data_IF_023834050606
#
_entry.id   IF_023834050606
#
_cell.length_a   1.000
_cell.length_b   1.000
_cell.length_c   1.000
_cell.angle_alpha   90.00
_cell.angle_beta   90.00
_cell.angle_gamma   90.00
#
_symmetry.space_group_name_H-M   'P 1'
#
loop_
_entity.id
_entity.type
_entity.pdbx_description
1 polymer ?
#
# COMPACT_ATOMS: atom_id res chain seq x y z
N UNK A 1 -3.17 -49.80 1.94
CA UNK A 1 -1.27 -50.35 2.67
C UNK A 1 -1.42 -48.56 2.76
N UNK A 2 -1.09 -48.06 3.80
CA UNK A 2 -0.36 -46.81 4.62
C UNK A 2 -1.52 -45.63 4.63
N UNK A 3 -1.41 -45.76 6.03
CA UNK A 3 -2.09 -44.30 6.60
C UNK A 3 -1.69 -43.73 6.80
N UNK A 4 -1.67 -42.67 7.46
CA UNK A 4 -1.20 -41.11 8.26
C UNK A 4 -1.07 -39.66 7.71
N UNK A 5 -1.55 -38.81 7.80
CA UNK A 5 -1.44 -37.42 8.87
C UNK A 5 -0.95 -36.54 8.26
N UNK A 6 -0.94 -35.28 7.67
CA UNK A 6 -0.94 -34.08 8.31
C UNK A 6 -1.65 -33.09 7.32
N UNK A 7 -1.46 -31.79 8.00
CA UNK A 7 -2.70 -30.77 8.14
C UNK A 7 -3.04 -29.72 6.69
N UNK A 8 -3.80 -29.12 6.72
CA UNK A 8 -4.10 -27.61 6.12
C UNK A 8 -2.93 -26.44 6.91
N UNK A 9 -2.89 -25.44 6.46
CA UNK A 9 -3.29 -24.72 5.39
C UNK A 9 -1.68 -24.14 5.18
N UNK A 10 -1.81 -23.90 3.19
CA UNK A 10 -0.64 -22.43 3.02
C UNK A 10 -1.61 -21.00 3.17
N UNK A 11 -1.17 -20.43 4.22
CA UNK A 11 -1.40 -18.91 4.16
C UNK A 11 -0.40 -18.12 3.37
N UNK A 12 -0.96 -17.13 3.22
CA UNK A 12 -1.29 -15.78 2.67
C UNK A 12 0.76 -15.81 2.62
N UNK A 13 1.66 -15.58 1.93
CA UNK A 13 2.56 -14.93 1.29
C UNK A 13 2.49 -13.44 2.12
N UNK A 14 3.32 -13.05 3.60
CA UNK A 14 3.67 -12.13 3.72
C UNK A 14 5.08 -11.67 3.20
N UNK A 15 5.16 -10.78 1.96
CA UNK A 15 6.55 -10.10 1.18
C UNK A 15 6.95 -9.72 2.56
N UNK A 16 8.11 -10.13 3.77
CA UNK A 16 8.87 -9.80 4.70
C UNK A 16 9.50 -8.49 4.15
N UNK A 17 9.20 -7.34 4.21
CA UNK A 17 10.22 -6.21 4.11
C UNK A 17 11.37 -6.53 5.11
N UNK A 18 12.91 -6.53 4.26
CA UNK A 18 14.00 -6.75 5.11
C UNK A 18 14.21 -5.53 5.55
N UNK A 19 14.65 -5.49 6.85
CA UNK A 19 15.35 -4.26 8.00
C UNK A 19 16.80 -3.71 7.90
N UNK A 20 17.46 -3.01 7.43
CA UNK A 20 18.80 -2.67 7.43
C UNK A 20 19.07 -1.81 8.76
N UNK A 21 20.17 -2.31 9.00
CA UNK A 21 20.61 -0.96 10.77
C UNK A 21 21.97 -1.42 10.54
N UNK A 22 22.70 -0.52 10.51
CA UNK A 22 24.33 0.07 10.54
C UNK A 22 24.36 0.05 12.14
N UNK A 23 25.82 -0.62 12.68
CA UNK A 23 26.48 -0.44 13.29
C UNK A 23 28.10 0.41 13.46
N UNK A 24 27.82 1.70 13.85
CA UNK A 24 28.85 2.33 14.11
C UNK A 24 29.50 3.06 15.18
N UNK A 25 31.12 3.00 15.44
CA UNK A 25 31.75 3.26 16.53
C UNK A 25 33.14 3.47 16.47
N UNK A 26 34.08 4.04 17.13
CA UNK A 26 35.34 3.53 17.13
C UNK A 26 36.11 2.44 16.79
N UNK A 27 37.47 2.78 15.76
CA UNK A 27 37.95 1.30 15.51
C UNK A 27 38.43 0.84 17.75
N UNK A 28 38.01 -0.19 17.89
CA UNK A 28 38.36 -1.30 18.99
C UNK A 28 37.47 -0.54 19.86
N UNK A 29 36.14 -0.25 19.43
CA UNK A 29 34.58 0.35 20.20
C UNK A 29 34.00 -0.99 20.88
N UNK A 30 34.18 -2.38 19.78
CA UNK A 30 33.68 -3.50 20.19
C UNK A 30 32.52 -3.92 19.23
N UNK A 31 31.89 -2.74 18.21
CA UNK A 31 31.52 -2.93 17.19
C UNK A 31 30.72 -4.58 17.35
N UNK A 32 32.13 -5.14 16.24
CA UNK A 32 31.73 -7.17 16.17
C UNK A 32 31.23 -7.70 17.25
N UNK A 33 31.72 -7.37 18.55
CA UNK A 33 31.01 -8.02 19.63
C UNK A 33 29.72 -7.50 20.10
N UNK A 34 29.00 -6.13 19.94
CA UNK A 34 27.70 -6.22 19.99
C UNK A 34 27.17 -6.78 18.58
N UNK A 35 27.40 -6.79 17.18
CA UNK A 35 26.78 -7.81 16.16
C UNK A 35 26.96 -8.92 16.54
N UNK A 36 27.94 -9.75 16.96
CA UNK A 36 27.60 -11.09 17.53
C UNK A 36 26.60 -11.06 18.18
N UNK A 37 26.33 -10.44 19.52
CA UNK A 37 25.22 -10.34 20.21
C UNK A 37 23.93 -10.39 19.84
N UNK A 38 24.30 -9.62 19.26
CA UNK A 38 22.64 -8.95 18.87
C UNK A 38 22.32 -10.36 17.80
N UNK A 39 23.37 -10.75 16.61
CA UNK A 39 22.86 -11.56 15.60
C UNK A 39 22.30 -12.98 16.35
N UNK A 40 22.71 -12.82 17.49
CA UNK A 40 22.16 -14.39 18.58
C UNK A 40 20.80 -14.16 19.48
N UNK A 41 20.55 -12.75 19.80
CA UNK A 41 19.20 -12.19 20.41
C UNK A 41 18.18 -12.16 18.98
N UNK A 42 18.79 -11.77 18.47
CA UNK A 42 17.50 -11.87 16.97
C UNK A 42 17.17 -13.26 16.64
N UNK A 43 18.30 -13.72 16.23
CA UNK A 43 17.87 -15.25 15.99
C UNK A 43 17.29 -16.13 17.50
N UNK A 44 17.02 -15.72 18.03
CA UNK A 44 16.23 -16.44 19.69
C UNK A 44 14.95 -15.68 19.43
N UNK A 45 15.02 -14.70 18.67
CA UNK A 45 13.15 -14.25 18.49
C UNK A 45 12.36 -14.76 17.63
N UNK A 46 13.21 -15.29 16.97
CA UNK A 46 12.51 -15.91 15.17
C UNK A 46 12.75 -15.28 14.40
N UNK A 47 14.15 -14.14 14.02
CA UNK A 47 14.25 -13.49 13.19
C UNK A 47 15.68 -13.97 12.18
N UNK A 48 15.51 -14.41 10.95
CA UNK A 48 16.34 -14.72 10.06
C UNK A 48 17.13 -13.01 10.00
N UNK A 49 18.41 -13.64 9.80
CA UNK A 49 19.49 -12.05 10.74
C UNK A 49 20.97 -12.37 9.13
N UNK A 50 20.73 -11.29 8.24
CA UNK A 50 21.86 -11.25 7.76
C UNK A 50 23.16 -10.23 8.11
N UNK A 51 24.26 -10.52 7.67
CA UNK A 51 25.71 -9.52 8.12
C UNK A 51 25.90 -8.95 7.02
N UNK A 52 26.50 -7.68 7.17
CA UNK A 52 27.66 -6.91 5.96
C UNK A 52 28.42 -6.27 6.99
N UNK A 53 29.68 -7.18 6.47
CA UNK A 53 30.97 -6.45 7.13
C UNK A 53 31.45 -5.20 5.94
N UNK A 54 32.09 -4.23 5.93
CA UNK A 54 32.57 -3.34 5.43
C UNK A 54 34.02 -3.35 5.77
N UNK A 55 34.43 -3.85 4.80
CA UNK A 55 36.36 -4.02 4.12
C UNK A 55 37.07 -2.96 3.69
N UNK A 56 37.58 -1.72 4.51
CA UNK A 56 38.20 -0.74 3.66
C UNK A 56 39.72 -0.99 3.40
N UNK A 57 40.06 -2.26 3.04
CA UNK A 57 41.69 -2.23 2.74
C UNK A 57 41.43 -3.52 1.73
N UNK A 58 42.07 -3.62 1.10
CA UNK A 58 42.22 -4.71 -0.19
C UNK A 58 42.57 -5.99 0.99
N UNK A 59 41.78 -6.83 0.50
CA UNK A 59 41.21 -8.08 0.86
C UNK A 59 41.30 -9.16 0.27
N UNK A 60 41.72 -10.41 -0.11
CA UNK A 60 41.33 -11.35 -0.93
C UNK A 60 40.55 -12.12 -0.02
N UNK A 61 39.35 -12.58 -0.58
CA UNK A 61 38.73 -13.57 -0.04
C UNK A 61 38.87 -15.00 -0.67
N UNK A 62 39.28 -14.88 -1.49
CA UNK A 62 39.32 -16.35 -2.02
C UNK A 62 41.21 -17.07 -1.72
N UNK A 63 41.42 -18.22 -1.88
CA UNK A 63 43.33 -18.39 -1.86
C UNK A 63 43.83 -18.05 -3.12
N UNK A 64 44.43 -16.72 -3.42
CA UNK A 64 45.19 -16.65 -4.63
C UNK A 64 45.97 -17.88 -5.30
N UNK A 65 45.73 -18.22 -6.47
CA UNK A 65 46.12 -19.24 -7.35
C UNK A 65 45.17 -20.48 -7.23
N UNK A 66 44.30 -20.86 -6.28
CA UNK A 66 43.20 -21.66 -5.94
C UNK A 66 42.15 -21.77 -7.18
N UNK A 67 41.45 -22.72 -7.31
CA UNK A 67 40.43 -22.81 -8.30
C UNK A 67 39.54 -21.66 -8.33
N UNK A 68 38.85 -21.09 -7.25
CA UNK A 68 37.64 -20.27 -7.24
C UNK A 68 38.63 -19.22 -7.69
N UNK A 69 39.53 -18.67 -7.41
CA UNK A 69 40.35 -17.41 -7.55
C UNK A 69 40.73 -16.94 -8.69
N UNK A 70 41.09 -18.45 -9.68
CA UNK A 70 41.89 -18.35 -11.33
C UNK A 70 40.31 -18.37 -11.79
N UNK A 71 39.12 -18.61 -11.38
CA UNK A 71 37.67 -18.88 -12.45
C UNK A 71 37.63 -17.33 -12.10
N UNK A 72 37.61 -16.40 -10.97
CA UNK A 72 36.86 -15.18 -10.81
C UNK A 72 38.19 -14.35 -12.20
N UNK A 73 39.44 -14.43 -11.49
CA UNK A 73 40.59 -13.86 -12.02
C UNK A 73 40.37 -13.98 -13.91
N UNK A 74 40.43 -14.82 -14.11
CA UNK A 74 40.02 -15.37 -15.78
C UNK A 74 38.62 -14.65 -16.64
N UNK A 75 37.97 -13.76 -15.45
CA UNK A 75 36.66 -13.26 -15.68
C UNK A 75 35.07 -13.85 -15.89
N UNK A 76 35.17 -14.79 -14.72
CA UNK A 76 33.97 -15.13 -14.73
C UNK A 76 33.06 -13.90 -13.84
N UNK A 77 32.01 -13.60 -14.19
CA UNK A 77 31.13 -12.91 -13.37
C UNK A 77 30.54 -12.90 -12.54
N UNK A 78 30.45 -14.33 -12.18
CA UNK A 78 30.20 -14.92 -10.86
C UNK A 78 31.04 -16.36 -10.58
N UNK A 79 31.46 -16.55 -9.15
CA UNK A 79 32.11 -17.83 -8.64
C UNK A 79 31.62 -18.58 -7.91
N UNK A 80 31.14 -19.59 -8.18
CA UNK A 80 30.45 -20.08 -6.08
C UNK A 80 31.45 -21.23 -5.82
N UNK A 81 32.23 -21.46 -4.63
CA UNK A 81 32.55 -22.19 -3.83
C UNK A 81 31.42 -23.23 -3.16
N UNK A 82 31.52 -24.38 -2.95
CA UNK A 82 30.19 -24.94 -2.18
C UNK A 82 31.42 -26.12 -1.83
N UNK A 83 30.35 -26.33 -0.40
CA UNK A 83 31.34 -27.21 0.11
C UNK A 83 29.59 -27.76 0.79
N UNK A 84 29.87 -28.83 1.73
CA UNK A 84 28.94 -30.00 2.15
C UNK A 84 28.02 -28.86 3.89
N UNK A 85 28.91 -27.91 4.11
CA UNK A 85 28.31 -27.11 5.12
C UNK A 85 28.56 -25.67 4.88
N UNK A 86 28.92 -25.14 3.54
CA UNK A 86 29.07 -23.38 3.52
C UNK A 86 28.95 -23.28 2.06
N UNK A 87 28.64 -22.51 1.40
CA UNK A 87 28.52 -21.90 0.51
C UNK A 87 29.33 -20.40 0.71
N UNK A 88 30.49 -20.37 -0.70
CA UNK A 88 30.76 -18.93 -0.51
C UNK A 88 30.67 -18.49 -2.49
N UNK A 89 30.19 -16.93 -2.33
CA UNK A 89 29.70 -16.53 -3.48
C UNK A 89 31.13 -15.61 -4.12
N UNK A 90 31.98 -15.62 -5.20
CA UNK A 90 32.59 -14.31 -5.59
C UNK A 90 32.15 -13.56 -6.53
N UNK A 91 31.76 -12.15 -6.68
CA UNK A 91 31.31 -11.54 -7.92
C UNK A 91 32.50 -10.21 -7.97
N UNK A 92 33.10 -10.36 -9.20
CA UNK A 92 34.20 -8.70 -9.60
C UNK A 92 33.29 -8.11 -10.11
N UNK A 93 33.80 -6.92 -9.52
CA UNK A 93 33.42 -5.48 -9.75
C UNK A 93 33.82 -4.77 -10.82
N UNK A 94 33.61 -4.17 -11.59
CA UNK A 94 34.01 -3.61 -12.77
C UNK A 94 34.95 -2.37 -12.34
N UNK A 95 35.73 -1.25 -12.83
CA UNK A 95 36.42 -0.26 -12.55
C UNK A 95 35.61 1.05 -12.05
N UNK A 96 34.13 0.93 -12.82
CA UNK A 96 33.38 1.85 -12.44
C UNK A 96 32.40 1.30 -11.27
N UNK A 97 32.46 1.03 -10.07
CA UNK A 97 32.10 0.13 -9.57
C UNK A 97 30.64 1.45 -8.42
N UNK A 98 30.53 2.39 -8.77
CA UNK A 98 29.65 3.01 -8.01
C UNK A 98 29.86 3.84 -6.45
N UNK A 99 31.28 3.33 -6.19
CA UNK A 99 31.43 3.69 -4.82
C UNK A 99 30.87 2.80 -3.56
N UNK A 100 31.45 3.43 -2.45
CA UNK A 100 30.72 2.50 -1.50
C UNK A 100 29.37 2.33 -0.79
N UNK A 101 28.12 3.13 -1.34
CA UNK A 101 26.81 3.10 -1.73
C UNK A 101 26.22 1.96 -2.74
N UNK A 102 26.81 1.97 -3.86
CA UNK A 102 26.46 0.87 -4.31
C UNK A 102 26.60 -0.58 -4.45
N UNK A 103 28.12 -0.72 -3.50
CA UNK A 103 28.70 -1.51 -2.86
C UNK A 103 27.95 -2.00 -1.77
N UNK A 104 27.48 -1.18 -0.97
CA UNK A 104 26.09 -1.54 0.22
C UNK A 104 24.93 -2.29 -0.83
N UNK A 105 24.51 -1.45 -1.37
CA UNK A 105 23.22 -2.17 -1.93
C UNK A 105 23.56 -3.45 -2.60
N UNK A 106 24.28 -3.61 -3.36
CA UNK A 106 24.91 -5.04 -4.17
C UNK A 106 24.69 -6.33 -2.71
N UNK A 107 25.46 -5.44 -1.68
CA UNK A 107 25.39 -7.05 -0.41
C UNK A 107 24.20 -7.09 0.06
N UNK A 108 23.29 -6.15 -0.01
CA UNK A 108 21.66 -5.79 0.45
C UNK A 108 21.06 -7.22 -0.31
N UNK A 109 21.24 -6.92 -1.70
CA UNK A 109 20.34 -7.65 -2.49
C UNK A 109 20.53 -9.36 -2.56
N UNK A 110 21.74 -9.60 -1.58
CA UNK A 110 22.24 -11.01 -1.73
C UNK A 110 21.22 -11.61 -0.43
N UNK A 111 20.54 -11.04 0.19
CA UNK A 111 19.50 -10.89 1.23
C UNK A 111 18.10 -10.55 1.18
N UNK A 112 17.92 -10.50 0.04
CA UNK A 112 16.31 -9.57 -0.22
C UNK A 112 14.98 -10.54 -0.05
N UNK A 113 15.46 -11.72 -0.34
CA UNK A 113 14.23 -13.08 -0.38
C UNK A 113 14.35 -13.77 0.50
N UNK A 114 15.25 -13.79 2.01
CA UNK A 114 15.15 -15.11 3.01
C UNK A 114 16.01 -14.32 4.10
N UNK A 115 15.75 -12.71 4.63
CA UNK A 115 16.30 -12.40 5.20
C UNK A 115 15.79 -11.22 6.49
N UNK A 116 14.95 -11.25 7.18
CA UNK A 116 14.14 -10.35 8.45
C UNK A 116 15.08 -9.05 8.52
N UNK A 117 16.06 -9.35 8.96
CA UNK A 117 17.38 -7.99 9.33
C UNK A 117 18.78 -7.89 9.02
N UNK A 118 19.02 -7.48 8.11
CA UNK A 118 20.55 -6.54 8.32
C UNK A 118 21.12 -6.01 8.85
N UNK A 119 22.61 -6.74 9.60
CA UNK A 119 23.48 -5.84 10.43
C UNK A 119 24.56 -5.58 9.60
N UNK A 120 24.85 -4.15 9.49
CA UNK A 120 25.59 -3.11 8.85
C UNK A 120 27.05 -3.00 9.71
N UNK A 121 28.01 -3.80 10.09
CA UNK A 121 29.03 -3.18 10.32
C UNK A 121 30.40 -2.48 9.38
N UNK A 122 29.83 -1.41 9.43
CA UNK A 122 30.94 -0.65 8.48
C UNK A 122 29.50 0.74 7.50
N UNK A 123 30.48 1.37 6.72
CA UNK A 123 29.44 2.56 5.38
C UNK A 123 28.85 3.26 6.66
N UNK A 124 29.69 3.87 7.51
CA UNK A 124 29.78 5.16 8.34
C UNK A 124 29.02 6.33 7.72
N UNK A 125 28.90 6.70 6.48
CA UNK A 125 28.55 7.91 5.35
C UNK A 125 26.88 7.30 5.14
N UNK A 126 26.57 5.99 5.27
CA UNK A 126 25.47 5.44 4.37
C UNK A 126 24.08 6.25 5.66
N UNK A 127 23.07 6.56 4.80
CA UNK A 127 21.85 7.16 5.77
C UNK A 127 21.03 5.64 6.53
N UNK A 128 21.52 5.18 6.45
CA UNK A 128 20.73 4.04 7.04
C UNK A 128 20.95 4.55 8.57
N UNK A 129 19.96 4.02 9.38
CA UNK A 129 19.91 4.06 11.13
C UNK A 129 20.42 2.89 11.66
N UNK A 130 21.39 3.71 12.24
CA UNK A 130 22.98 3.46 13.58
C UNK A 130 22.58 3.13 14.84
N UNK A 131 22.95 1.94 14.97
CA UNK A 131 23.59 1.55 17.06
C UNK A 131 25.15 2.04 16.96
N UNK A 132 24.97 2.86 17.99
CA UNK A 132 26.59 3.63 18.23
C UNK A 132 26.98 3.26 18.96
N UNK A 133 28.19 2.74 18.96
CA UNK A 133 28.79 2.15 20.24
C UNK A 133 30.30 2.95 20.54
N UNK A 134 30.51 3.28 21.77
CA UNK A 134 31.34 3.73 22.54
C UNK A 134 30.87 5.60 22.80
N UNK A 135 31.60 6.80 22.17
CA UNK A 135 31.37 7.76 22.00
C UNK A 135 31.37 8.81 20.45
N UNK A 136 30.02 9.21 20.88
CA UNK A 136 28.98 9.29 19.45
C UNK A 136 30.35 10.64 18.71
N UNK A 137 30.87 11.47 19.46
CA UNK A 137 31.38 12.37 18.99
C UNK A 137 32.77 12.34 18.44
N UNK A 138 33.24 10.95 18.57
CA UNK A 138 34.77 10.47 18.58
C UNK A 138 34.32 9.57 16.91
N UNK A 139 33.28 10.14 16.10
CA UNK A 139 33.12 9.56 14.75
C UNK A 139 32.43 10.22 13.91
N UNK A 140 32.16 10.57 12.43
CA UNK A 140 31.30 10.91 11.79
C UNK A 140 30.76 10.12 11.44
N UNK A 141 29.59 9.88 10.87
CA UNK A 141 28.76 8.63 10.48
C UNK A 141 27.21 9.55 10.10
N UNK A 142 26.46 9.51 9.16
CA UNK A 142 24.70 9.93 8.30
C UNK A 142 23.95 8.74 9.11
N UNK A 143 22.52 8.88 9.04
CA UNK A 143 21.44 8.58 9.30
C UNK A 143 21.49 8.60 10.66
N UNK A 144 20.01 8.62 11.16
CA UNK A 144 19.63 8.32 12.24
C UNK A 144 20.28 7.57 13.60
N UNK A 145 20.16 7.83 14.70
CA UNK A 145 20.49 6.99 15.91
C UNK A 145 19.61 6.45 16.52
N UNK A 146 19.62 4.78 15.87
CA UNK A 146 18.42 4.06 16.83
C UNK A 146 18.78 3.82 18.19
N UNK A 147 19.70 3.47 18.31
CA UNK A 147 20.24 3.74 19.64
C UNK A 147 21.94 3.79 20.65
N UNK A 148 22.58 4.31 21.22
CA UNK A 148 23.64 4.55 21.77
C UNK A 148 24.39 3.50 22.61
N UNK A 149 25.23 2.76 22.80
CA UNK A 149 25.73 1.66 23.30
C UNK A 149 26.93 1.84 24.14
N UNK A 150 26.85 2.16 25.39
CA UNK A 150 28.34 2.52 25.73
C UNK A 150 29.42 1.73 25.75
N UNK A 151 29.37 0.51 25.99
CA UNK A 151 29.83 -0.76 25.90
C UNK A 151 29.08 -1.72 25.53
N UNK A 152 29.42 -2.69 24.96
CA UNK A 152 28.89 -3.86 24.49
C UNK A 152 28.51 -5.07 25.67
N UNK A 153 29.40 -5.07 26.45
CA UNK A 153 29.19 -5.85 27.34
C UNK A 153 28.26 -5.51 28.31
N UNK A 154 27.99 -4.04 28.67
CA UNK A 154 26.87 -3.99 29.42
C UNK A 154 25.67 -3.54 28.89
N UNK A 155 25.28 -3.62 27.77
CA UNK A 155 24.04 -3.92 26.99
C UNK A 155 23.06 -4.71 27.28
N UNK A 156 21.59 -4.12 27.02
CA UNK A 156 20.59 -5.01 27.25
C UNK A 156 20.83 -5.86 26.03
N UNK A 157 20.81 -6.46 25.56
CA UNK A 157 20.93 -6.81 23.87
C UNK A 157 19.63 -7.41 23.52
N UNK A 158 18.27 -8.24 24.90
CA UNK A 158 17.53 -8.67 24.19
C UNK A 158 16.66 -7.37 24.22
N UNK A 159 16.59 -6.57 25.05
CA UNK A 159 16.05 -5.30 24.81
C UNK A 159 16.62 -4.46 23.52
N UNK A 160 17.85 -4.27 23.18
CA UNK A 160 18.38 -3.92 21.95
C UNK A 160 17.81 -4.75 20.48
N UNK A 161 17.71 -5.69 20.59
CA UNK A 161 17.18 -6.66 19.83
C UNK A 161 15.58 -6.35 19.46
N UNK A 162 14.73 -6.25 20.56
CA UNK A 162 13.49 -5.61 20.68
C UNK A 162 13.14 -4.37 19.83
N UNK A 163 14.01 -3.26 20.19
CA UNK A 163 14.21 -1.91 19.63
C UNK A 163 14.65 -2.06 18.20
N UNK A 164 14.99 -2.83 17.32
CA UNK A 164 15.57 -3.19 16.13
C UNK A 164 14.16 -3.93 15.90
N UNK A 165 13.54 -5.17 16.01
CA UNK A 165 12.37 -5.58 16.04
C UNK A 165 11.54 -4.14 15.98
N UNK A 166 11.00 -3.64 16.89
CA UNK A 166 10.34 -2.68 17.20
C UNK A 166 10.70 -1.33 15.71
N UNK A 167 11.96 -1.13 15.61
CA UNK A 167 12.11 -0.42 14.23
C UNK A 167 11.47 -0.76 12.94
N UNK A 168 11.51 -2.60 12.86
CA UNK A 168 11.25 -3.39 11.86
C UNK A 168 9.80 -2.86 11.64
N UNK A 169 9.02 -2.82 12.90
CA UNK A 169 7.38 -2.35 12.77
C UNK A 169 7.19 -1.25 13.09
N UNK A 170 7.32 -0.26 13.49
CA UNK A 170 7.62 1.10 13.30
C UNK A 170 8.35 2.50 13.79
N UNK A 171 8.80 3.44 12.89
CA UNK A 171 8.94 5.02 13.94
C UNK A 171 10.11 5.53 12.51
N UNK A 172 9.90 6.99 12.92
CA UNK A 172 9.38 7.93 11.63
C UNK A 172 10.34 9.24 11.21
N UNK A 173 11.20 8.60 10.62
CA UNK A 173 12.40 9.25 9.93
C UNK A 173 12.50 9.05 8.57
N UNK A 174 12.32 8.01 8.08
CA UNK A 174 12.62 7.57 6.44
C UNK A 174 11.08 7.89 5.52
N UNK A 175 11.28 8.51 4.40
CA UNK A 175 10.61 7.93 3.64
C UNK A 175 10.43 6.84 2.93
N UNK A 176 9.61 5.86 4.00
CA UNK A 176 9.26 4.52 3.07
C UNK A 176 7.54 5.00 4.03
N UNK A 177 6.86 4.80 3.01
CA UNK A 177 5.25 4.67 3.66
C UNK A 177 5.49 3.76 4.43
N UNK A 178 4.73 3.57 5.70
CA UNK A 178 3.69 2.65 6.25
C UNK A 178 3.70 1.60 5.57
N UNK A 179 3.65 0.46 6.17
CA UNK A 179 2.99 -0.48 5.07
C UNK A 179 1.61 -0.31 5.12
N UNK A 180 1.49 0.11 3.93
CA UNK A 180 0.66 0.92 3.19
C UNK A 180 -1.05 -0.19 3.47
N UNK A 181 -2.00 0.04 4.58
CA UNK A 181 -2.58 -0.89 4.77
C UNK A 181 -3.63 -0.30 3.79
N UNK A 182 -3.98 -1.33 2.64
CA UNK A 182 -5.30 -1.33 2.12
C UNK A 182 -6.41 -1.62 2.51
N UNK A 183 -7.22 -0.65 2.67
CA UNK A 183 -8.80 -0.84 3.62
C UNK A 183 -9.82 -1.19 2.23
N UNK A 184 -10.69 -1.37 2.06
CA UNK A 184 -11.76 -1.98 1.10
C UNK A 184 -12.09 -1.77 0.89
N UNK A 185 -12.70 -0.59 0.22
CA UNK A 185 -13.92 0.44 -0.15
C UNK A 185 -15.18 0.13 -1.00
N UNK A 186 -15.06 -1.00 -1.37
CA UNK A 186 -16.11 -1.53 -2.72
C UNK A 186 -16.95 -2.78 -2.24
N UNK A 187 -18.28 -2.37 -2.35
CA UNK A 187 -18.91 -3.55 -2.29
C UNK A 187 -18.98 -4.41 -3.42
N UNK A 188 -19.52 -5.68 -3.01
CA UNK A 188 -19.45 -7.21 -3.46
C UNK A 188 -20.35 -7.07 -4.49
N UNK A 189 -19.73 -7.54 -5.99
CA UNK A 189 -20.92 -7.62 -6.62
C UNK A 189 -22.00 -9.02 -7.10
N UNK A 190 -23.39 -8.67 -6.91
CA UNK A 190 -23.86 -9.61 -6.69
C UNK A 190 -25.08 -9.82 -7.47
N UNK A 191 -25.72 -10.99 -8.08
CA UNK A 191 -26.74 -11.45 -8.62
C UNK A 191 -27.84 -10.54 -8.13
N UNK A 192 -28.54 -9.70 -8.40
CA UNK A 192 -29.78 -9.04 -7.92
C UNK A 192 -29.33 -7.70 -6.90
N UNK A 193 -27.82 -7.35 -6.39
CA UNK A 193 -27.37 -6.13 -5.99
C UNK A 193 -28.51 -5.11 -6.15
N UNK A 194 -28.67 -3.93 -5.24
CA UNK A 194 -29.31 -2.43 -5.71
C UNK A 194 -28.65 -2.39 -7.02
N UNK A 195 -29.30 -1.46 -7.81
CA UNK A 195 -28.83 -0.38 -8.92
C UNK A 195 -29.64 0.43 -9.04
N UNK A 196 -29.28 1.35 -9.55
CA UNK A 196 -30.12 2.82 -9.66
C UNK A 196 -31.54 2.18 -10.76
N UNK A 197 -32.90 3.15 -9.54
CA UNK A 197 -33.97 2.75 -10.59
C UNK A 197 -33.88 2.83 -11.96
N UNK A 198 -34.39 1.57 -13.03
CA UNK A 198 -34.21 1.98 -14.75
C UNK A 198 -32.83 1.39 -14.90
N UNK A 199 -31.48 1.05 -14.06
CA UNK A 199 -30.49 0.54 -14.92
C UNK A 199 -30.45 -0.70 -15.67
N UNK A 200 -29.32 -0.89 -15.83
CA UNK A 200 -28.93 -2.54 -15.89
C UNK A 200 -29.00 -3.41 -15.52
N UNK A 201 -29.93 -4.77 -14.45
CA UNK A 201 -28.84 -5.38 -13.66
C UNK A 201 -28.04 -6.32 -13.69
N UNK A 202 -27.46 -6.26 -12.69
CA UNK A 202 -25.89 -6.78 -12.52
C UNK A 202 -26.65 -8.65 -12.55
N UNK A 203 -25.58 -9.25 -13.17
CA UNK A 203 -26.04 -10.77 -13.73
C UNK A 203 -24.58 -11.59 -13.59
N UNK A 204 -24.21 -12.05 -12.92
CA UNK A 204 -23.57 -13.54 -12.31
C UNK A 204 -24.10 -14.83 -12.54
N UNK A 205 -23.43 -15.20 -13.81
CA UNK A 205 -23.73 -16.98 -14.19
C UNK A 205 -23.23 -17.61 -14.27
N UNK A 206 -22.72 -19.07 -13.73
CA UNK A 206 -22.04 -20.08 -13.74
C UNK A 206 -22.05 -20.56 -14.88
N UNK A 207 -21.09 -20.47 -15.87
CA UNK A 207 -20.71 -21.24 -17.47
C UNK A 207 -20.05 -22.66 -17.37
N UNK A 208 -19.10 -22.88 -15.88
CA UNK A 208 -18.28 -24.01 -16.14
C UNK A 208 -18.38 -24.36 -14.65
N UNK A 209 -18.71 -25.60 -14.61
CA UNK A 209 -17.84 -26.00 -12.77
C UNK A 209 -17.03 -26.98 -13.08
N UNK A 210 -16.08 -26.98 -11.46
CA UNK A 210 -15.18 -27.89 -11.61
C UNK A 210 -15.57 -29.69 -11.63
N UNK A 211 -16.63 -29.82 -11.43
CA UNK A 211 -17.10 -31.20 -11.33
C UNK A 211 -17.64 -31.98 -12.93
N UNK A 212 -17.98 -30.64 -13.84
CA UNK A 212 -18.63 -31.87 -15.21
C UNK A 212 -17.22 -31.15 -15.67
N UNK A 213 -16.90 -29.53 -15.85
CA UNK A 213 -15.55 -29.55 -16.70
C UNK A 213 -14.04 -29.42 -16.31
N UNK A 214 -13.61 -29.71 -15.20
CA UNK A 214 -12.26 -29.48 -14.66
C UNK A 214 -11.95 -27.64 -13.95
N UNK A 215 -12.75 -27.27 -14.40
CA UNK A 215 -12.73 -25.61 -14.09
C UNK A 215 -13.84 -24.87 -14.08
N UNK A 216 -13.52 -23.45 -13.13
CA UNK A 216 -15.14 -22.50 -12.66
C UNK A 216 -14.85 -21.49 -13.64
N UNK A 217 -15.88 -21.31 -14.03
CA UNK A 217 -16.02 -19.72 -14.89
C UNK A 217 -17.51 -19.38 -14.95
N UNK A 218 -17.56 -17.84 -14.48
CA UNK A 218 -19.00 -17.25 -14.47
C UNK A 218 -18.67 -16.23 -15.78
N UNK A 219 -20.32 -15.92 -16.18
CA UNK A 219 -20.37 -14.83 -17.17
C UNK A 219 -20.55 -13.80 -16.15
N UNK A 220 -20.44 -12.65 -16.60
CA UNK A 220 -20.49 -11.47 -15.70
C UNK A 220 -21.25 -10.28 -16.58
N UNK A 221 -22.53 -9.92 -16.64
CA UNK A 221 -23.34 -8.91 -17.39
C UNK A 221 -23.78 -7.52 -16.55
N UNK A 222 -23.11 -6.33 -16.24
CA UNK A 222 -22.73 -5.49 -15.72
C UNK A 222 -23.71 -4.22 -15.88
N UNK A 223 -24.11 -3.31 -15.44
CA UNK A 223 -23.91 -2.21 -15.72
C UNK A 223 -22.46 -0.76 -16.05
N UNK A 224 -22.17 0.26 -16.22
CA UNK A 224 -21.34 1.08 -16.33
C UNK A 224 -21.28 1.37 -14.71
N UNK A 225 -22.56 1.61 -14.66
CA UNK A 225 -23.10 2.65 -12.96
C UNK A 225 -23.43 1.34 -11.98
N UNK A 226 -22.71 -0.27 -12.36
CA UNK A 226 -22.98 -1.28 -10.83
C UNK A 226 -21.86 -0.86 -10.25
N UNK A 227 -22.74 -0.73 -9.10
CA UNK A 227 -22.26 -1.41 -7.44
C UNK A 227 -21.24 -0.17 -7.21
N UNK A 228 -20.43 -0.30 -6.62
CA UNK A 228 -19.08 0.65 -6.44
C UNK A 228 -18.68 1.03 -7.69
N UNK A 229 -18.83 2.50 -8.33
CA UNK A 229 -18.85 2.35 -9.34
C UNK A 229 -17.43 4.21 -9.43
N UNK A 230 -17.22 4.42 -10.77
CA UNK A 230 -17.09 5.89 -11.17
C UNK A 230 -17.89 6.27 -12.62
N UNK A 231 -18.08 7.79 -12.39
CA UNK A 231 -18.72 8.23 -13.56
C UNK A 231 -17.54 9.07 -13.68
N UNK A 232 -18.25 9.76 -15.33
CA UNK A 232 -17.16 10.23 -16.16
C UNK A 232 -18.33 11.51 -16.59
N UNK A 233 -17.86 12.73 -17.23
CA UNK A 233 -18.25 13.95 -17.84
C UNK A 233 -19.66 13.59 -18.58
N UNK A 234 -19.13 12.52 -19.58
CA UNK A 234 -20.14 11.70 -20.27
C UNK A 234 -21.51 11.26 -20.09
N UNK A 235 -21.62 11.01 -18.68
CA UNK A 235 -23.00 10.68 -18.38
C UNK A 235 -24.17 11.64 -18.06
N UNK A 236 -23.80 12.92 -18.14
CA UNK A 236 -25.00 13.96 -17.94
C UNK A 236 -24.56 14.86 -19.33
N UNK A 237 -23.49 15.05 -19.72
CA UNK A 237 -23.14 15.50 -20.85
C UNK A 237 -22.60 14.86 -22.46
N UNK A 238 -23.32 15.06 -23.68
CA UNK A 238 -23.46 14.29 -25.19
C UNK A 238 -22.02 14.34 -24.84
N UNK A 239 -21.58 15.85 -25.40
CA UNK A 239 -20.01 15.90 -25.44
C UNK A 239 -19.19 15.94 -24.65
N UNK A 240 -19.63 15.47 -23.29
CA UNK A 240 -18.44 15.12 -22.40
C UNK A 240 -17.18 14.25 -22.36
N UNK A 241 -16.55 14.24 -21.48
CA UNK A 241 -15.30 12.99 -21.88
C UNK A 241 -15.76 11.60 -21.17
N UNK A 242 -15.37 10.73 -21.71
CA UNK A 242 -15.81 8.98 -20.67
C UNK A 242 -14.55 9.03 -20.68
N UNK A 243 -14.57 7.46 -19.96
CA UNK A 243 -12.92 7.10 -18.90
C UNK A 243 -11.95 7.02 -19.89
N UNK A 244 -11.57 6.48 -21.08
CA UNK A 244 -10.72 6.43 -21.86
C UNK A 244 -10.20 7.78 -22.12
N UNK A 245 -10.61 9.00 -21.79
CA UNK A 245 -10.14 10.66 -21.15
C UNK A 245 -8.93 10.49 -20.73
N UNK A 246 -8.97 9.70 -19.69
CA UNK A 246 -8.12 9.89 -17.69
C UNK A 246 -6.82 8.88 -18.33
N UNK A 247 -6.00 9.00 -17.06
CA UNK A 247 -4.64 8.79 -17.11
C UNK A 247 -4.89 7.91 -15.97
N UNK A 248 -4.04 6.72 -15.59
CA UNK A 248 -4.55 6.20 -14.53
C UNK A 248 -3.92 6.82 -12.92
N UNK A 249 -3.22 8.15 -13.29
CA UNK A 249 -3.37 9.02 -12.13
C UNK A 249 -4.46 9.81 -11.55
N UNK A 250 -5.22 9.51 -13.05
CA UNK A 250 -6.32 10.37 -12.17
C UNK A 250 -7.36 9.77 -11.54
N UNK A 251 -7.22 8.70 -11.12
CA UNK A 251 -7.52 7.34 -10.39
C UNK A 251 -7.24 7.48 -9.07
N UNK A 252 -5.74 8.26 -8.41
CA UNK A 252 -5.47 8.02 -7.31
C UNK A 252 -4.85 9.41 -6.79
N UNK A 253 -6.08 9.25 -6.04
CA UNK A 253 -6.67 10.75 -5.63
C UNK A 253 -6.11 10.97 -4.30
N UNK A 254 -5.79 11.68 -3.57
CA UNK A 254 -5.34 12.70 -2.24
C UNK A 254 -6.61 13.12 -1.65
N UNK A 255 -7.21 12.31 -0.68
CA UNK A 255 -8.37 12.58 -0.44
C UNK A 255 -8.80 12.74 0.73
N UNK A 256 -10.08 13.36 0.93
CA UNK A 256 -10.35 14.13 2.11
C UNK A 256 -11.73 13.35 2.91
N UNK A 257 -11.73 12.72 4.20
CA UNK A 257 -12.87 12.30 4.63
C UNK A 257 -13.62 13.35 4.97
N UNK A 258 -14.62 13.32 5.02
CA UNK A 258 -16.54 14.47 5.25
C UNK A 258 -17.37 13.41 6.47
N UNK A 259 -16.89 13.18 7.47
CA UNK A 259 -18.16 12.75 8.23
C UNK A 259 -19.11 13.84 8.06
N UNK A 260 -20.36 13.16 7.68
CA UNK A 260 -21.92 13.75 7.69
C UNK A 260 -22.89 13.32 8.14
N UNK A 261 -23.92 13.79 9.56
CA UNK A 261 -24.45 13.17 10.10
C UNK A 261 -26.15 13.47 9.02
N UNK A 262 -26.48 13.24 8.18
CA UNK A 262 -27.51 12.79 7.26
C UNK A 262 -28.21 11.57 7.29
N UNK A 263 -29.69 11.75 7.27
CA UNK A 263 -30.47 10.95 7.71
C UNK A 263 -31.24 10.48 5.61
N UNK A 264 -32.46 9.78 6.05
CA UNK A 264 -32.97 9.57 4.89
C UNK A 264 -33.52 10.70 4.51
N UNK A 265 -33.14 11.01 2.95
CA UNK A 265 -33.84 12.15 2.02
C UNK A 265 -33.42 13.42 2.64
N UNK A 266 -32.28 13.36 3.65
CA UNK A 266 -31.99 14.64 3.71
C UNK A 266 -30.90 15.03 2.93
N UNK A 267 -30.85 17.21 2.78
CA UNK A 267 -30.02 17.20 1.90
C UNK A 267 -28.70 17.61 2.62
N UNK A 268 -27.40 17.66 1.87
CA UNK A 268 -26.23 18.11 2.09
C UNK A 268 -25.93 19.57 1.37
N UNK A 269 -25.95 20.07 2.25
CA UNK A 269 -25.42 21.71 2.03
C UNK A 269 -24.18 21.95 2.31
N UNK A 270 -23.60 23.04 1.93
CA UNK A 270 -22.41 23.43 1.98
C UNK A 270 -21.96 23.24 3.29
N UNK A 271 -23.01 23.89 4.31
CA UNK A 271 -22.91 23.66 5.84
C UNK A 271 -22.45 22.78 6.51
N UNK A 272 -22.54 21.41 5.48
CA UNK A 272 -22.02 19.77 6.33
C UNK A 272 -20.77 19.70 5.60
N UNK A 273 -19.83 20.41 4.64
CA UNK A 273 -18.60 20.14 4.12
C UNK A 273 -17.49 20.90 4.98
N UNK A 274 -16.57 20.70 5.00
CA UNK A 274 -15.56 21.10 5.54
C UNK A 274 -14.71 22.18 5.30
N UNK A 275 -13.88 23.05 5.70
CA UNK A 275 -13.22 23.75 5.17
C UNK A 275 -12.30 23.49 3.69
N UNK A 276 -12.36 23.90 2.90
CA UNK A 276 -11.48 23.69 1.79
C UNK A 276 -9.91 23.20 2.17
N UNK A 277 -9.27 22.49 1.83
CA UNK A 277 -7.99 22.08 2.03
C UNK A 277 -7.34 21.64 0.17
N UNK A 278 -6.38 20.73 0.45
CA UNK A 278 -5.71 20.58 -0.96
C UNK A 278 -5.80 19.15 -1.64
N UNK A 279 -7.04 18.49 -1.14
CA UNK A 279 -7.23 17.09 -1.88
C UNK A 279 -7.96 17.02 -3.57
N UNK A 280 -7.59 16.24 -3.68
CA UNK A 280 -8.32 16.39 -4.89
C UNK A 280 -9.75 15.47 -5.02
N UNK A 281 -9.67 14.64 -3.83
CA UNK A 281 -11.11 14.21 -3.99
C UNK A 281 -11.79 14.60 -2.06
N UNK A 282 -12.96 14.75 -2.39
CA UNK A 282 -14.15 15.19 -0.94
C UNK A 282 -14.87 13.97 -0.87
N UNK A 283 -14.71 13.18 0.07
CA UNK A 283 -15.03 11.67 0.81
C UNK A 283 -16.33 11.79 1.61
N UNK A 284 -17.42 12.11 1.29
CA UNK A 284 -18.60 12.68 1.89
C UNK A 284 -19.18 10.66 2.61
N UNK A 285 -18.50 10.36 4.32
CA UNK A 285 -19.50 9.56 4.57
C UNK A 285 -20.45 10.09 5.43
N UNK A 286 -21.86 9.19 5.52
CA UNK A 286 -23.06 9.00 6.21
C UNK A 286 -23.07 7.87 6.71
N UNK A 287 -22.66 6.99 6.72
CA UNK A 287 -22.81 5.61 6.84
C UNK A 287 -23.77 4.84 6.81
N UNK A 288 -24.27 5.69 5.43
CA UNK A 288 -25.39 4.88 4.49
C UNK A 288 -25.50 3.64 3.81
N UNK A 289 -24.14 2.99 3.36
CA UNK A 289 -23.85 1.38 3.33
C UNK A 289 -23.97 0.78 4.02
N UNK A 290 -24.28 1.23 5.40
CA UNK A 290 -24.71 0.14 6.41
C UNK A 290 -26.37 -0.21 5.91
N UNK A 291 -27.59 0.15 5.33
CA UNK A 291 -28.67 0.07 4.19
C UNK A 291 -28.18 -0.89 3.08
N UNK A 292 -27.10 -1.20 2.55
CA UNK A 292 -26.86 -1.97 1.34
C UNK A 292 -27.51 -3.06 1.39
N UNK A 293 -28.43 -3.21 -0.03
CA UNK A 293 -29.47 -4.76 -0.33
C UNK A 293 -30.61 -4.48 0.63
N UNK A 294 -30.86 -3.12 0.92
CA UNK A 294 -32.59 -2.62 1.58
C UNK A 294 -33.19 -1.76 1.03
N UNK A 295 -34.19 -1.87 0.46
CA UNK A 295 -35.50 -0.85 0.28
C UNK A 295 -34.75 0.47 0.38
N UNK A 296 -34.59 0.28 2.14
CA UNK A 296 -34.31 2.04 2.61
C UNK A 296 -32.89 2.55 1.85
N UNK A 297 -32.13 2.03 1.28
CA UNK A 297 -31.25 2.08 0.48
C UNK A 297 -31.06 3.44 -0.30
N UNK A 298 -33.01 3.14 -1.10
CA UNK A 298 -33.11 4.23 -2.08
C UNK A 298 -33.57 5.16 -1.57
N UNK A 299 -33.91 5.19 -0.40
CA UNK A 299 -34.05 6.82 0.09
C UNK A 299 -32.52 7.81 0.96
N UNK A 300 -31.18 7.29 0.43
CA UNK A 300 -29.87 7.83 0.82
C UNK A 300 -30.31 9.42 1.25
N UNK A 301 -29.56 10.24 1.94
CA UNK A 301 -28.97 11.50 1.81
C UNK A 301 -28.65 11.86 0.40
N UNK A 302 -28.81 13.11 0.04
CA UNK A 302 -28.36 14.23 -1.35
C UNK A 302 -27.60 14.85 -1.32
N UNK A 303 -26.95 15.35 -2.43
CA UNK A 303 -26.09 16.88 -2.34
C UNK A 303 -27.07 18.02 -2.85
N UNK A 304 -27.19 19.03 -2.27
CA UNK A 304 -27.52 20.22 -3.27
C UNK A 304 -26.60 20.93 -4.04
N UNK A 305 -27.41 21.04 -5.22
CA UNK A 305 -26.93 21.54 -6.27
C UNK A 305 -25.58 22.51 -5.89
N UNK A 306 -25.78 23.46 -5.00
CA UNK A 306 -24.87 24.35 -4.21
C UNK A 306 -24.00 23.91 -3.90
N UNK A 307 -23.93 22.61 -2.82
CA UNK A 307 -22.90 22.14 -2.26
C UNK A 307 -21.68 21.28 -3.53
N UNK A 308 -22.70 20.81 -4.20
CA UNK A 308 -21.83 20.01 -5.61
C UNK A 308 -21.09 21.07 -6.57
N UNK A 309 -21.37 22.37 -6.84
CA UNK A 309 -21.06 23.47 -7.18
C UNK A 309 -19.92 23.77 -6.81
N UNK A 310 -20.10 23.68 -5.36
CA UNK A 310 -18.56 24.27 -4.12
C UNK A 310 -17.82 23.29 -4.04
N UNK A 311 -17.82 21.95 -4.34
CA UNK A 311 -16.81 21.02 -4.66
C UNK A 311 -15.93 21.47 -5.89
N UNK A 312 -16.55 21.56 -6.74
CA UNK A 312 -16.22 21.68 -8.34
C UNK A 312 -15.53 23.22 -8.16
N UNK A 313 -15.54 24.19 -7.75
CA UNK A 313 -15.10 25.16 -7.43
C UNK A 313 -13.73 24.83 -6.59
N UNK A 314 -13.54 24.27 -5.69
CA UNK A 314 -12.11 23.77 -5.00
C UNK A 314 -11.89 22.27 -5.88
N UNK A 315 -12.08 22.32 -7.33
CA UNK A 315 -11.43 21.72 -7.83
C UNK A 315 -11.58 19.77 -7.41
N UNK A 316 -12.59 19.36 -6.70
CA UNK A 316 -12.74 18.23 -5.84
C UNK A 316 -13.33 17.30 -6.54
N UNK A 317 -12.88 16.17 -6.71
CA UNK A 317 -14.05 14.58 -7.39
C UNK A 317 -14.46 14.36 -6.06
N UNK A 318 -15.89 14.32 -6.29
CA UNK A 318 -16.44 13.57 -5.76
C UNK A 318 -16.41 12.42 -5.02
N UNK A 319 -16.35 11.32 -3.95
CA UNK A 319 -16.65 9.93 -3.27
C UNK A 319 -18.09 10.11 -2.28
N UNK A 320 -18.57 8.93 -2.26
CA UNK A 320 -20.18 8.59 -1.53
C UNK A 320 -20.20 7.46 -1.02
N UNK A 321 -20.59 7.29 0.11
CA UNK A 321 -21.29 5.96 0.60
C UNK A 321 -22.69 5.79 0.46
N UNK A 322 -23.42 6.42 -0.78
CA UNK A 322 -24.63 5.73 -0.86
C UNK A 322 -25.33 6.33 -2.38
N UNK A 323 -26.38 5.72 -2.88
CA UNK A 323 -26.26 5.32 -4.26
C UNK A 323 -26.50 6.59 -5.36
N UNK A 324 -26.32 7.53 -4.78
CA UNK A 324 -26.12 8.08 -5.72
C UNK A 324 -26.04 9.94 -5.29
N UNK A 325 -25.47 10.81 -5.49
CA UNK A 325 -25.28 12.55 -5.21
C UNK A 325 -26.59 13.18 -5.61
N UNK A 326 -27.60 12.54 -6.31
CA UNK A 326 -29.11 13.19 -6.00
C UNK A 326 -30.05 12.39 -6.13
N UNK A 327 -30.91 12.67 -5.70
CA UNK A 327 -32.21 12.06 -5.15
C UNK A 327 -32.54 10.88 -5.94
N UNK A 328 -32.85 9.27 -5.69
CA UNK A 328 -33.72 8.27 -6.41
C UNK A 328 -35.21 8.36 -6.25
N UNK A 329 -35.58 7.97 -7.39
CA UNK A 329 -37.21 8.70 -7.78
C UNK A 329 -37.59 7.24 -6.74
N UNK A 330 -38.03 7.75 -5.47
CA UNK A 330 -39.42 6.31 -4.70
C UNK A 330 -40.75 6.62 -4.17
N UNK A 331 -41.34 6.16 -3.80
CA UNK A 331 -42.94 7.13 -3.36
C UNK A 331 -42.53 7.57 -2.03
N UNK A 332 -41.21 7.47 -1.27
CA UNK A 332 -41.05 8.73 -0.41
C UNK A 332 -40.37 10.05 -0.51
N UNK A 333 -40.07 10.10 -1.88
CA UNK A 333 -39.74 11.17 -2.28
C UNK A 333 -41.19 12.85 -2.33
N UNK A 334 -39.97 13.81 -1.83
CA UNK A 334 -40.64 15.04 -1.21
C UNK A 334 -41.12 15.91 -2.41
N UNK A 335 -41.93 16.64 -2.86
CA UNK A 335 -42.15 17.53 -4.26
C UNK A 335 -40.91 18.63 -4.01
N UNK A 336 -40.44 18.92 -3.05
CA UNK A 336 -39.27 20.08 -2.48
C UNK A 336 -37.93 19.08 -2.85
N UNK A 337 -37.73 18.10 -3.10
CA UNK A 337 -36.45 17.46 -3.60
C UNK A 337 -36.47 17.67 -4.86
N UNK A 338 -35.15 18.13 -5.52
CA UNK A 338 -34.63 18.06 -7.28
C UNK A 338 -35.18 17.60 -7.70
N UNK A 339 -35.40 17.86 -9.07
CA UNK A 339 -35.51 16.86 -10.30
C UNK A 339 -34.65 16.39 -11.22
N UNK A 340 -33.80 15.65 -11.33
CA UNK A 340 -33.05 14.76 -12.50
C UNK A 340 -31.44 15.00 -11.85
N UNK A 341 -30.69 15.50 -11.96
CA UNK A 341 -29.04 15.09 -11.96
C UNK A 341 -28.32 16.62 -11.43
N UNK A 342 -28.83 17.46 -10.75
CA UNK A 342 -28.44 18.52 -10.77
C UNK A 342 -27.06 18.50 -9.76
N UNK A 343 -26.70 17.68 -8.89
CA UNK A 343 -25.36 17.59 -8.24
C UNK A 343 -24.52 16.47 -9.41
N UNK A 344 -24.76 15.67 -10.07
CA UNK A 344 -24.11 15.38 -11.42
C UNK A 344 -23.74 16.42 -12.22
N UNK A 345 -24.79 16.89 -12.90
CA UNK A 345 -24.52 18.27 -13.74
C UNK A 345 -23.44 19.25 -13.56
N UNK A 346 -22.99 19.37 -11.80
CA UNK A 346 -22.68 20.17 -11.31
C UNK A 346 -20.95 20.09 -11.33
N UNK A 347 -20.63 18.68 -11.04
CA UNK A 347 -19.46 18.07 -10.60
C UNK A 347 -18.78 17.64 -12.45
N UNK A 348 -19.72 16.80 -12.89
CA UNK A 348 -19.47 16.09 -14.16
C UNK A 348 -19.22 17.62 -15.32
N UNK A 349 -20.06 18.48 -15.34
CA UNK A 349 -19.93 19.73 -16.11
C UNK A 349 -18.53 20.46 -16.19
N UNK A 350 -17.77 19.99 -14.66
CA UNK A 350 -16.72 20.85 -14.59
C UNK A 350 -15.84 19.89 -14.28
N UNK A 351 -15.79 18.47 -15.49
CA UNK A 351 -14.63 17.71 -15.47
C UNK A 351 -13.92 17.21 -14.09
N UNK A 352 -15.18 17.00 -12.95
CA UNK A 352 -15.22 16.16 -11.79
C UNK A 352 -15.61 15.01 -11.65
N UNK A 353 -14.87 13.92 -11.78
CA UNK A 353 -15.39 12.53 -11.62
C UNK A 353 -16.39 12.41 -10.41
N UNK A 354 -16.96 11.30 -9.98
CA UNK A 354 -17.82 11.00 -9.17
C UNK A 354 -17.48 9.44 -9.08
N UNK A 355 -17.72 8.95 -8.04
CA UNK A 355 -17.32 7.33 -6.72
C UNK A 355 -18.36 7.26 -6.34
N UNK A 356 -19.06 6.32 -6.50
CA UNK A 356 -20.23 6.37 -5.73
C UNK A 356 -20.44 4.75 -4.84
N UNK A 357 -20.91 4.96 -4.09
CA UNK A 357 -21.54 3.20 -3.30
C UNK A 357 -20.08 2.77 -2.72
N UNK A 358 -19.24 3.31 -2.17
CA UNK A 358 -18.28 3.26 -1.34
C UNK A 358 -18.95 2.43 0.13
N UNK A 359 -18.27 2.04 0.13
CA UNK A 359 -18.19 0.91 2.14
C UNK A 359 -17.25 1.14 3.19
N UNK A 360 -17.36 0.73 4.19
CA UNK A 360 -15.83 0.58 5.14
C UNK A 360 -15.05 1.94 5.59
N UNK A 361 -16.15 2.96 5.28
CA UNK A 361 -15.30 4.44 5.34
C UNK A 361 -15.24 4.53 6.60
N UNK A 362 -15.16 3.81 7.90
CA UNK A 362 -15.09 4.15 9.21
C UNK A 362 -14.15 3.90 9.98
N UNK A 363 -12.95 3.27 9.10
CA UNK A 363 -11.45 2.67 9.37
C UNK A 363 -10.65 3.41 8.93
N UNK A 364 -11.11 4.61 7.82
CA UNK A 364 -10.40 5.46 7.32
C UNK A 364 -10.14 6.72 8.15
N UNK A 365 -8.84 7.34 8.16
CA UNK A 365 -8.37 8.22 8.40
C UNK A 365 -8.98 9.47 8.06
N UNK A 366 -8.99 11.01 8.14
CA UNK A 366 -9.39 12.19 7.45
C UNK A 366 -8.84 12.38 6.61
N UNK A 367 -7.40 12.15 6.48
CA UNK A 367 -6.90 11.89 4.78
C UNK A 367 -5.80 10.64 4.76
N UNK A 368 -5.80 10.93 3.78
CA UNK A 368 -5.60 8.91 3.05
C UNK A 368 -5.81 9.06 1.20
N UNK A 369 -4.86 8.43 0.97
CA UNK A 369 -4.88 7.83 -0.91
C UNK A 369 -5.80 7.27 -1.18
N UNK A 370 -6.68 7.63 -1.93
CA UNK A 370 -8.07 6.99 -2.06
C UNK A 370 -7.61 6.34 -3.91
N UNK A 371 -7.57 5.32 -4.15
CA UNK A 371 -7.36 4.54 -5.23
C UNK A 371 -8.67 3.94 -6.02
N UNK A 372 -8.89 3.92 -6.84
CA UNK A 372 -10.08 3.85 -7.86
C UNK A 372 -10.15 3.35 -8.92
N UNK A 373 -9.52 2.87 -9.82
CA UNK A 373 -9.16 2.45 -10.64
C UNK A 373 -10.42 1.38 -11.84
N UNK A 374 -10.97 2.05 -12.49
CA UNK A 374 -12.22 1.86 -13.22
C UNK A 374 -11.69 0.28 -14.22
N UNK A 375 -12.71 -0.89 -14.73
CA UNK A 375 -12.34 -1.52 -15.77
C UNK A 375 -12.16 -0.57 -17.36
N UNK A 376 -11.16 -0.74 -17.99
CA UNK A 376 -10.76 -0.24 -19.12
C UNK A 376 -11.75 0.07 -19.89
N UNK A 377 -12.83 0.28 -20.29
CA UNK A 377 -13.98 0.76 -21.10
C UNK A 377 -13.79 2.33 -21.63
N UNK A 378 -14.14 2.20 -22.62
CA UNK A 378 -14.08 4.02 -22.93
C UNK A 378 -16.00 3.62 -23.41
N UNK A 379 -16.23 4.38 -22.20
CA UNK A 379 -17.91 4.13 -21.48
C UNK A 379 -17.60 5.56 -20.17
N UNK A 380 -19.10 6.27 -20.39
CA UNK A 380 -19.66 7.03 -19.58
C UNK A 380 -19.57 6.59 -17.45
N UNK A 381 -19.04 5.32 -17.10
CA UNK A 381 -18.57 5.00 -15.98
C UNK A 381 -18.59 3.71 -16.04
N UNK A 382 -17.95 3.05 -15.14
CA UNK A 382 -17.21 1.64 -14.88
C UNK A 382 -17.27 1.42 -13.32
N UNK A 383 -17.76 -0.08 -12.80
CA UNK A 383 -17.36 -0.67 -11.61
C UNK A 383 -15.67 -0.59 -11.33
N UNK A 384 -15.26 -0.09 -10.33
CA UNK A 384 -13.66 -0.07 -9.87
C UNK A 384 -13.70 -0.92 -8.85
N UNK A 385 -12.35 -0.84 -8.39
CA UNK A 385 -12.06 -1.53 -7.27
C UNK A 385 -11.56 -0.52 -6.17
N UNK A 386 -12.44 -0.06 -5.05
CA UNK A 386 -11.96 1.01 -4.50
C UNK A 386 -11.18 0.45 -2.99
N UNK A 387 -10.10 1.43 -3.21
CA UNK A 387 -9.55 1.05 -1.84
C UNK A 387 -8.34 2.48 -0.98
N UNK A 388 -8.61 2.57 -0.03
CA UNK A 388 -7.92 3.64 0.92
C UNK A 388 -6.21 2.67 0.88
N UNK A 389 -5.75 3.35 0.54
CA UNK A 389 -3.84 3.53 1.14
C UNK A 389 -3.99 4.34 2.39
N UNK A 390 -3.78 3.57 3.60
CA UNK A 390 -3.47 4.00 4.59
C UNK A 390 -2.21 3.97 5.34
N UNK A 391 -1.74 5.24 5.89
CA UNK A 391 -0.53 5.02 6.74
C UNK A 391 -0.88 4.31 8.22
N UNK A 392 -0.54 3.26 8.74
CA UNK A 392 -0.84 2.82 10.00
C UNK A 392 0.49 2.88 11.06
#
# INVERSE_FOLDING_TARGET
>A
MRDATNPLPVGVAYDAVMYVVGVVGESGAGKTTLVERLVSALDRAGTTVGTVKGIHHAVELDEPGKDTHRHRTAGAARVVGVTPELTASFQPVGKDDGGADAALDRALDEFADDVDVVLVEGFSSSALPKLVVGDPEAIAFDGDVLERVARPDDADVDALAARVLDATRGDPGSERSSPETLVDLTHELATGMPVYPGDPETVIETVATNADDGYHVCSLALGTHAGTHVDAPRHVDADGATLGAFALDDFRLDARLAPVDAGAREAIGIEHLPEPDDADVLVVRTGWDAHWDTDVYFDHPYLTADAAAWCAEHDYHLAIDFLSPDPTPTANADPGEPSGFPAHGRLLGADRLVFENLTGLDDVPTRFVFCAYPLKVDADGAPVRAVAEIDR
#
